data_IF_680059395856
#
_entry.id   IF_680059395856
#
_cell.length_a   1.000
_cell.length_b   1.000
_cell.length_c   1.000
_cell.angle_alpha   90.00
_cell.angle_beta   90.00
_cell.angle_gamma   90.00
#
_symmetry.space_group_name_H-M   'P 1'
#
loop_
_entity.id
_entity.type
_entity.pdbx_description
1 polymer ?
#
# COMPACT_ATOMS: atom_id res chain seq x y z
N UNK A 1 -8.70 19.71 23.51
CA UNK A 1 -8.73 18.48 21.95
C UNK A 1 -9.69 19.32 20.69
N UNK A 2 -8.69 18.73 19.77
CA UNK A 2 -9.76 19.11 18.26
C UNK A 2 -10.86 17.98 18.37
N UNK A 3 -11.87 18.12 17.73
CA UNK A 3 -13.17 17.25 17.61
C UNK A 3 -12.74 15.69 17.05
N UNK A 4 -12.88 14.97 17.37
CA UNK A 4 -12.70 13.41 16.59
C UNK A 4 -13.96 13.01 16.01
N UNK A 5 -13.33 13.02 14.46
CA UNK A 5 -14.71 12.32 13.40
C UNK A 5 -14.66 11.14 13.91
N UNK A 6 -15.75 10.66 14.41
CA UNK A 6 -16.12 9.17 14.75
C UNK A 6 -17.15 9.11 13.23
N UNK A 7 -16.40 7.72 12.66
CA UNK A 7 -16.77 6.90 10.91
C UNK A 7 -16.81 5.62 11.67
N UNK A 8 -17.53 4.84 10.80
CA UNK A 8 -17.91 3.31 10.95
C UNK A 8 -17.58 3.18 9.25
N UNK A 9 -15.96 2.46 9.37
CA UNK A 9 -15.13 2.24 8.22
C UNK A 9 -14.61 1.15 8.63
N UNK A 10 -14.13 0.54 7.46
CA UNK A 10 -13.49 -1.02 7.52
C UNK A 10 -11.96 -0.88 7.83
N UNK A 11 -11.06 -1.93 8.01
CA UNK A 11 -9.36 -1.53 7.79
C UNK A 11 -8.70 -0.83 6.36
N UNK A 12 -9.24 -1.75 5.25
CA UNK A 12 -9.08 -1.27 3.76
C UNK A 12 -9.56 0.20 3.67
N UNK A 13 -10.24 0.62 3.81
CA UNK A 13 -10.82 2.40 4.32
C UNK A 13 -9.89 3.04 4.71
N UNK A 14 -9.84 2.79 6.53
CA UNK A 14 -9.06 3.24 7.01
C UNK A 14 -7.72 3.24 6.82
N UNK A 15 -6.56 2.29 6.05
CA UNK A 15 -5.56 2.28 5.86
C UNK A 15 -5.51 3.31 4.39
N UNK A 16 -6.46 3.36 3.29
CA UNK A 16 -6.56 4.55 2.40
C UNK A 16 -6.56 5.42 2.71
N UNK A 17 -7.49 5.91 3.61
CA UNK A 17 -7.46 7.02 4.23
C UNK A 17 -6.04 7.95 4.44
N UNK A 18 -5.17 7.12 5.23
CA UNK A 18 -4.35 7.77 5.35
C UNK A 18 -3.20 7.50 4.46
N UNK A 19 -3.12 6.85 4.13
CA UNK A 19 -2.10 6.29 2.63
C UNK A 19 -2.24 7.40 1.92
N UNK A 20 -3.74 7.75 1.50
CA UNK A 20 -4.26 8.83 0.35
C UNK A 20 -3.54 10.55 0.81
N UNK A 21 -3.73 10.04 2.35
CA UNK A 21 -3.27 12.37 3.25
C UNK A 21 -1.97 12.19 2.95
N UNK A 22 -1.46 11.12 2.80
CA UNK A 22 0.12 11.09 3.15
C UNK A 22 0.82 10.65 2.13
N UNK A 23 0.23 10.82 0.83
CA UNK A 23 1.18 10.43 -0.50
C UNK A 23 0.72 11.90 -1.82
N UNK A 24 1.73 11.49 -2.49
CA UNK A 24 1.48 12.03 -4.00
C UNK A 24 0.98 12.07 -5.20
N UNK A 25 2.35 10.17 -5.03
CA UNK A 25 1.84 9.48 -6.00
C UNK A 25 1.31 7.82 -5.68
N UNK A 26 0.11 7.51 -6.01
CA UNK A 26 -0.15 5.95 -5.56
C UNK A 26 -0.28 5.10 -6.62
N UNK A 27 1.16 4.44 -6.69
CA UNK A 27 0.91 2.86 -7.83
C UNK A 27 0.61 1.70 -7.42
N UNK A 28 -0.70 1.18 -8.14
CA UNK A 28 -1.67 0.24 -7.83
C UNK A 28 -1.39 -1.10 -8.90
N UNK A 29 -1.82 -1.89 -8.35
CA UNK A 29 -2.61 -3.20 -9.18
C UNK A 29 -3.34 -4.10 -8.23
N UNK A 30 -4.59 -4.57 -8.62
CA UNK A 30 -5.79 -4.97 -7.89
C UNK A 30 -5.26 -6.68 -7.71
N UNK A 31 -5.51 -6.77 -6.39
CA UNK A 31 -5.21 -8.01 -5.97
C UNK A 31 -5.84 -8.48 -4.37
N UNK A 32 -7.08 -9.16 -4.16
CA UNK A 32 -7.46 -9.32 -2.93
C UNK A 32 -6.75 -9.82 -1.93
N UNK A 33 -7.08 -9.25 -0.71
CA UNK A 33 -8.02 -8.09 -0.02
C UNK A 33 -8.09 -7.23 -0.42
N UNK A 34 -6.65 -6.70 -0.84
CA UNK A 34 -5.73 -5.34 -0.59
C UNK A 34 -6.57 -3.99 -1.82
N UNK A 35 -7.05 -4.72 -2.62
CA UNK A 35 -7.88 -4.21 -3.94
C UNK A 35 -8.87 -3.09 -3.73
N UNK A 36 -10.15 -2.87 -2.65
CA UNK A 36 -10.99 -1.76 -1.95
C UNK A 36 -9.60 -0.69 -1.31
N UNK A 37 -8.66 -1.06 -1.04
CA UNK A 37 -7.78 0.39 -0.42
C UNK A 37 -7.25 1.16 -1.87
N UNK A 38 -6.81 0.38 -2.94
CA UNK A 38 -6.75 1.47 -4.20
C UNK A 38 -7.89 1.83 -4.76
N UNK A 39 -9.10 1.04 -4.92
CA UNK A 39 -10.39 1.56 -5.44
C UNK A 39 -10.92 3.38 -4.52
N UNK A 40 -10.64 2.85 -2.77
CA UNK A 40 -11.01 4.26 -2.09
C UNK A 40 -9.61 5.35 -2.50
N UNK A 41 -8.50 4.85 -2.74
CA UNK A 41 -8.04 6.44 -3.09
C UNK A 41 -7.61 6.55 -4.54
N UNK A 42 -8.16 5.96 -5.37
CA UNK A 42 -8.85 6.47 -6.58
C UNK A 42 -9.94 7.18 -6.80
N UNK A 43 -10.72 6.44 -5.58
CA UNK A 43 -12.07 7.07 -6.04
C UNK A 43 -11.82 8.74 -4.77
N UNK A 44 -11.29 8.74 -3.75
CA UNK A 44 -10.81 10.19 -3.23
C UNK A 44 -10.15 10.98 -4.08
N UNK A 45 -9.51 10.61 -5.18
CA UNK A 45 -8.80 11.45 -6.04
C UNK A 45 -9.61 12.07 -6.92
N UNK A 46 -10.72 11.21 -7.74
CA UNK A 46 -11.79 11.64 -8.54
C UNK A 46 -12.54 12.74 -7.73
N UNK A 47 -13.11 12.48 -6.65
CA UNK A 47 -13.58 13.48 -5.56
C UNK A 47 -12.84 15.01 -5.52
N UNK A 48 -11.35 15.11 -5.99
CA UNK A 48 -10.50 15.74 -5.80
C UNK A 48 -10.60 16.44 -4.03
N UNK A 49 -10.39 15.01 -3.47
CA UNK A 49 -9.70 15.32 -2.31
C UNK A 49 -8.38 15.55 -2.71
N UNK A 50 -7.55 16.73 -1.30
CA UNK A 50 -6.66 17.02 -1.19
C UNK A 50 -6.04 16.22 -0.14
N UNK A 51 -4.11 15.72 -0.27
CA UNK A 51 -3.54 15.28 0.95
C UNK A 51 -2.95 16.60 1.79
N UNK A 52 -1.88 16.19 2.61
CA UNK A 52 -1.67 17.16 3.54
C UNK A 52 -0.97 18.37 2.78
N UNK A 53 -0.41 18.05 1.84
CA UNK A 53 0.07 18.93 0.79
C UNK A 53 -0.55 20.13 0.01
N UNK A 54 -2.06 19.41 0.12
CA UNK A 54 -2.38 20.62 -0.94
C UNK A 54 -2.58 20.11 -2.17
N UNK A 55 -2.04 18.64 -2.75
CA UNK A 55 -2.28 18.07 -3.89
C UNK A 55 -3.09 17.61 -3.68
N UNK A 56 -3.75 16.98 -5.40
CA UNK A 56 -4.28 15.25 -5.46
C UNK A 56 -3.50 14.49 -5.43
N UNK A 57 -3.69 13.74 -4.52
CA UNK A 57 -2.71 12.15 -5.17
C UNK A 57 -2.96 11.71 -6.62
N UNK A 58 -1.87 11.52 -7.13
CA UNK A 58 -2.25 10.55 -8.66
C UNK A 58 -2.02 9.41 -8.65
N UNK A 59 -3.11 8.10 -8.39
CA UNK A 59 -3.31 6.94 -8.49
C UNK A 59 -3.20 6.46 -10.19
N UNK A 60 -2.46 5.09 -9.75
CA UNK A 60 -1.90 4.73 -11.33
C UNK A 60 -1.86 3.42 -11.18
N UNK A 61 -2.73 2.64 -12.08
CA UNK A 61 -2.31 1.50 -12.43
C UNK A 61 -1.69 0.82 -13.48
N UNK A 62 -0.95 -0.20 -12.75
CA UNK A 62 0.61 -0.83 -13.28
C UNK A 62 -0.07 -1.50 -14.18
N UNK A 63 1.02 -3.01 -14.70
CA UNK A 63 0.96 -4.46 -15.49
C UNK A 63 0.68 -5.36 -14.56
N UNK A 64 0.97 -5.19 -13.66
CA UNK A 64 0.86 -6.07 -11.84
C UNK A 64 1.92 -5.20 -11.02
N UNK A 65 1.98 -6.02 -9.68
CA UNK A 65 2.39 -5.39 -8.92
C UNK A 65 4.29 -5.06 -8.94
N UNK A 66 4.77 -6.15 -9.55
CA UNK A 66 6.40 -5.63 -10.24
C UNK A 66 6.75 -4.54 -10.84
N UNK A 67 5.74 -4.22 -11.12
CA UNK A 67 4.94 -3.01 -12.34
C UNK A 67 5.00 -1.55 -11.45
N UNK A 68 4.00 -1.92 -10.46
CA UNK A 68 3.68 -0.97 -9.23
C UNK A 68 4.72 -0.39 -8.35
N UNK A 69 5.84 -1.59 -7.80
CA UNK A 69 6.66 -1.08 -7.04
C UNK A 69 7.72 -0.81 -7.78
N UNK A 70 8.02 -1.29 -9.40
CA UNK A 70 9.06 -0.05 -9.55
C UNK A 70 8.45 1.46 -10.35
N UNK A 71 6.97 1.62 -10.44
CA UNK A 71 6.83 2.71 -10.33
C UNK A 71 7.30 3.85 -9.05
N UNK A 72 6.42 3.15 -7.67
CA UNK A 72 6.87 3.79 -6.76
C UNK A 72 8.46 4.06 -6.33
N UNK A 73 9.46 2.98 -6.78
CA UNK A 73 10.53 3.32 -6.99
C UNK A 73 11.16 4.35 -7.54
N UNK A 74 10.61 4.47 -8.72
CA UNK A 74 10.97 5.60 -9.40
C UNK A 74 10.31 7.01 -9.06
N UNK A 75 9.40 6.68 -8.56
CA UNK A 75 8.52 8.40 -8.04
C UNK A 75 9.36 8.25 -6.60
N UNK A 76 9.91 8.06 -5.81
CA UNK A 76 10.63 7.97 -4.96
C UNK A 76 12.12 8.75 -4.87
N UNK A 77 12.24 8.05 -5.92
CA UNK A 77 13.68 8.79 -6.47
C UNK A 77 13.65 10.07 -6.88
N UNK A 78 12.44 10.58 -7.41
CA UNK A 78 12.29 11.95 -8.23
C UNK A 78 11.85 12.47 -7.46
N UNK A 79 11.94 12.69 -5.72
CA UNK A 79 11.32 12.81 -4.82
C UNK A 79 9.43 13.13 -4.25
N UNK A 80 9.15 12.34 -4.88
CA UNK A 80 7.46 12.49 -4.98
C UNK A 80 7.60 11.42 -3.94
N UNK A 81 6.63 11.48 -2.33
CA UNK A 81 6.10 10.68 -1.38
C UNK A 81 5.06 9.82 -2.02
N UNK A 82 5.14 8.18 -1.93
CA UNK A 82 4.46 7.55 -2.62
C UNK A 82 4.59 6.28 -2.11
N UNK A 83 2.65 5.78 -2.24
CA UNK A 83 2.73 4.38 -1.34
C UNK A 83 2.07 3.26 -2.43
N UNK A 84 1.75 2.61 -1.94
CA UNK A 84 1.02 1.04 -2.94
C UNK A 84 0.38 0.09 -1.92
N UNK A 85 -0.39 -0.69 -2.38
CA UNK A 85 -1.57 -1.59 -1.27
C UNK A 85 -1.00 -2.93 -2.29
N UNK A 86 -0.72 -4.19 -1.48
CA UNK A 86 -0.79 -5.30 -1.86
C UNK A 86 -1.42 -6.52 -1.35
N UNK A 87 -1.10 -7.32 -1.35
CA UNK A 87 -0.84 -8.99 -0.73
C UNK A 87 -0.54 -10.14 -1.25
N UNK A 88 -0.42 -11.23 -0.23
CA UNK A 88 0.33 -12.56 -0.99
C UNK A 88 1.43 -12.56 -2.78
N UNK A 89 0.66 -12.67 -3.25
CA UNK A 89 1.56 -13.05 -4.88
C UNK A 89 1.86 -11.50 -4.90
N UNK A 90 1.31 -10.73 -4.95
CA UNK A 90 1.55 -8.94 -5.33
C UNK A 90 2.94 -8.59 -4.42
N UNK A 91 2.73 -9.05 -3.39
CA UNK A 91 3.78 -8.72 -2.49
C UNK A 91 5.70 -9.31 -2.80
N UNK A 92 5.32 -10.47 -3.08
CA UNK A 92 6.12 -11.64 -3.78
C UNK A 92 6.91 -10.56 -4.80
N UNK A 93 6.19 -10.42 -6.25
CA UNK A 93 6.57 -9.56 -6.87
C UNK A 93 6.68 -7.94 -6.49
N UNK A 94 7.16 -7.81 -5.45
CA UNK A 94 7.46 -6.25 -5.26
C UNK A 94 8.84 -6.33 -4.63
N UNK A 95 9.25 -7.71 -3.76
CA UNK A 95 10.41 -8.34 -3.09
C UNK A 95 11.51 -7.70 -4.26
N UNK A 96 11.77 -7.60 -5.07
CA UNK A 96 12.91 -7.16 -5.81
C UNK A 96 13.59 -5.68 -5.63
N UNK A 97 12.22 -4.91 -5.83
CA UNK A 97 12.53 -3.12 -5.57
C UNK A 97 12.63 -3.04 -4.17
N UNK A 98 11.49 -4.10 -3.40
CA UNK A 98 11.86 -3.57 -1.87
C UNK A 98 13.20 -3.67 -1.09
N UNK A 99 14.25 -4.15 -2.04
CA UNK A 99 15.67 -4.00 -1.40
C UNK A 99 15.90 -3.02 -1.98
N UNK A 100 15.93 -2.67 -3.09
CA UNK A 100 16.19 -1.41 -4.30
C UNK A 100 15.97 -0.14 -3.14
N UNK A 101 14.65 -0.28 -2.46
CA UNK A 101 14.40 1.41 -2.10
C UNK A 101 14.55 1.24 -0.28
N UNK A 102 14.94 0.02 0.35
CA UNK A 102 15.28 -0.32 1.77
C UNK A 102 17.23 0.51 1.79
N UNK A 103 17.57 -0.26 0.45
CA UNK A 103 19.24 0.20 0.55
C UNK A 103 19.35 1.04 0.06
N UNK A 104 18.45 2.23 -0.79
CA UNK A 104 18.37 3.64 -1.15
C UNK A 104 17.91 4.51 -0.10
N UNK A 105 17.50 4.15 1.38
CA UNK A 105 17.18 4.64 2.91
C UNK A 105 15.55 5.87 1.74
N UNK A 106 15.12 5.06 1.23
CA UNK A 106 13.88 6.30 0.84
C UNK A 106 12.74 6.22 1.63
N UNK A 107 11.78 7.35 1.86
CA UNK A 107 10.79 7.24 2.98
C UNK A 107 9.54 6.65 2.05
N UNK A 108 8.91 5.40 2.58
CA UNK A 108 7.87 5.09 1.77
C UNK A 108 6.76 4.03 2.49
N UNK A 109 5.49 4.00 2.52
CA UNK A 109 4.79 3.13 3.07
C UNK A 109 4.24 2.17 2.13
N UNK A 110 4.49 0.61 2.62
CA UNK A 110 3.05 -0.13 1.61
C UNK A 110 2.48 -0.58 2.59
N UNK A 111 0.89 -0.43 2.43
CA UNK A 111 0.35 -1.06 3.07
C UNK A 111 -0.60 -2.64 2.86
N UNK A 112 -0.31 -3.42 3.24
CA UNK A 112 -0.20 -4.80 3.34
C UNK A 112 -1.61 -5.55 3.86
N UNK A 113 -2.99 -6.53 3.14
CA UNK A 113 -3.95 -6.32 3.80
C UNK A 113 -3.02 -7.96 3.56
N UNK A 114 -2.56 -8.63 4.85
CA UNK A 114 -1.78 -9.74 4.91
C UNK A 114 -2.42 -11.28 4.63
N UNK A 115 -2.05 -11.91 3.44
CA UNK A 115 -2.93 -12.76 3.01
C UNK A 115 -2.17 -14.27 2.64
N UNK A 116 -2.21 -15.37 2.88
CA UNK A 116 -1.75 -16.53 2.88
C UNK A 116 -0.98 -16.69 0.90
N UNK A 117 0.09 -17.50 0.81
CA UNK A 117 0.30 -17.44 0.00
C UNK A 117 0.17 -18.76 -0.54
N UNK A 118 0.10 -18.74 -1.98
CA UNK A 118 0.09 -19.95 -3.07
C UNK A 118 0.65 -21.37 -2.66
N UNK A 119 0.67 -22.30 -2.18
CA UNK A 119 1.28 -23.33 -2.09
C UNK A 119 1.18 -24.45 -2.81
N UNK A 120 0.08 -25.79 -1.91
CA UNK A 120 -0.95 -26.54 -2.58
C UNK A 120 -1.97 -26.11 -2.82
N UNK A 121 -2.11 -25.12 -2.49
CA UNK A 121 -3.70 -24.79 -3.21
C UNK A 121 -3.47 -23.07 -3.19
N UNK A 122 -4.20 -22.02 -3.98
CA UNK A 122 -4.45 -21.03 -3.43
C UNK A 122 -5.78 -20.17 -2.55
N UNK A 123 -5.09 -19.42 -1.62
CA UNK A 123 -6.49 -19.01 -0.62
C UNK A 123 -5.96 -17.38 -0.98
N UNK A 124 -7.44 -16.68 -0.90
CA UNK A 124 -7.69 -15.06 -0.68
C UNK A 124 -7.43 -15.13 0.69
N UNK A 125 -7.55 -15.45 1.73
CA UNK A 125 -8.00 -15.23 3.06
C UNK A 125 -6.46 -15.08 3.91
N UNK A 126 -6.50 -14.57 5.12
CA UNK A 126 -5.05 -13.92 5.98
C UNK A 126 -4.84 -14.72 6.43
N UNK A 127 -3.29 -14.90 6.24
CA UNK A 127 -2.48 -15.51 7.33
C UNK A 127 -0.88 -14.48 6.90
N UNK A 128 0.14 -14.67 7.78
CA UNK A 128 1.28 -13.51 7.55
C UNK A 128 2.24 -14.03 6.30
N UNK A 129 2.06 -15.37 5.60
CA UNK A 129 2.67 -15.95 5.32
C UNK A 129 3.75 -15.08 4.11
N UNK A 130 3.01 -14.08 3.22
CA UNK A 130 3.35 -13.24 2.76
C UNK A 130 4.64 -11.96 2.83
N UNK A 131 4.16 -11.41 4.33
CA UNK A 131 4.59 -10.43 4.80
C UNK A 131 6.22 -10.82 5.32
N UNK A 132 5.60 -12.19 5.86
CA UNK A 132 7.13 -12.93 6.73
C UNK A 132 8.09 -13.16 5.56
N UNK A 133 7.37 -13.13 4.11
CA UNK A 133 8.37 -13.71 3.29
C UNK A 133 9.33 -12.41 2.88
N UNK A 134 9.10 -11.43 3.40
CA UNK A 134 9.36 -10.22 2.99
C UNK A 134 10.46 -9.36 4.23
N UNK A 135 10.47 -10.23 4.95
CA UNK A 135 10.99 -9.65 6.12
C UNK A 135 12.93 -9.53 6.25
N UNK A 136 13.60 -10.20 5.57
CA UNK A 136 14.98 -9.65 5.01
C UNK A 136 15.21 -8.52 4.15
N UNK A 137 14.11 -8.01 3.55
CA UNK A 137 13.98 -6.80 2.42
C UNK A 137 14.32 -5.65 3.03
N UNK A 138 14.81 -5.35 4.40
CA UNK A 138 15.28 -4.38 5.08
C UNK A 138 14.08 -3.12 5.72
N UNK A 139 12.97 -3.37 5.24
CA UNK A 139 11.80 -2.92 5.59
C UNK A 139 11.24 -2.55 6.90
N UNK A 140 10.58 -1.51 8.04
CA UNK A 140 10.39 -1.70 8.58
C UNK A 140 9.04 -2.50 8.99
N UNK A 141 8.75 -3.51 9.95
CA UNK A 141 7.02 -4.23 9.60
C UNK A 141 6.24 -3.67 10.69
N UNK A 142 5.22 -3.36 10.62
CA UNK A 142 4.45 -2.71 11.69
C UNK A 142 3.24 -3.62 11.39
N UNK A 143 2.40 -3.91 12.16
CA UNK A 143 1.32 -5.11 12.42
C UNK A 143 0.28 -4.25 13.50
N UNK A 144 -1.05 -4.15 12.37
CA UNK A 144 -1.72 -3.70 13.50
C UNK A 144 -3.20 -4.87 13.48
N UNK A 145 -3.70 -4.66 14.89
CA UNK A 145 -4.61 -5.90 15.10
C UNK A 145 -6.04 -5.51 15.30
N UNK A 146 -6.12 -4.22 15.04
CA UNK A 146 -8.03 -3.58 14.79
C UNK A 146 -7.94 -2.98 13.78
N UNK A 147 -9.01 -2.68 13.14
CA UNK A 147 -9.19 -1.26 12.06
C UNK A 147 -8.45 -0.16 13.08
N UNK A 148 -9.09 0.10 14.07
CA UNK A 148 -8.51 1.47 14.47
C UNK A 148 -7.29 1.73 15.00
N UNK A 149 -6.32 0.55 14.98
CA UNK A 149 -4.87 0.39 14.69
C UNK A 149 -3.97 0.51 13.97
#
# INVERSE_FOLDING_TARGET
MAEKNMVMIDGNNAAAYVAHALSEVIAIYPITPSSPMGEFADEFSAQGIKNIWGSIPKVVEMQSEAGAAGAVHGALTTGALSTTFTASQGLLLMIPNMYKIAGELTSTVFHIAARALATSSLSIFGDHQDVMACRQTGWAMLSSNSVQE
#
